data_IF_580858864336
#
_entry.id   IF_580858864336
#
_cell.length_a   1.000
_cell.length_b   1.000
_cell.length_c   1.000
_cell.angle_alpha   90.00
_cell.angle_beta   90.00
_cell.angle_gamma   90.00
#
_symmetry.space_group_name_H-M   'P 1'
#
loop_
_entity.id
_entity.type
_entity.pdbx_description
1 polymer ?
#
# COMPACT_ATOMS: atom_id res chain seq x y z
N UNK A 1 3.47 4.23 5.36
CA UNK A 1 2.96 5.35 6.31
C UNK A 1 3.90 6.22 5.88
N UNK A 2 3.61 7.63 6.06
CA UNK A 2 4.90 8.28 6.00
C UNK A 2 5.12 9.19 7.32
N UNK A 3 6.33 8.82 7.04
CA UNK A 3 7.37 9.69 8.07
C UNK A 3 8.23 11.02 7.79
N UNK A 4 8.45 12.19 8.53
CA UNK A 4 9.06 13.23 8.26
C UNK A 4 10.15 13.81 9.13
N UNK A 5 11.16 14.19 8.42
CA UNK A 5 12.20 14.73 9.67
C UNK A 5 11.53 15.89 10.36
N UNK A 6 11.59 16.20 11.72
CA UNK A 6 11.11 17.30 12.32
C UNK A 6 11.78 18.79 12.08
N UNK A 7 13.06 18.77 11.14
CA UNK A 7 13.57 19.68 10.80
C UNK A 7 13.51 20.54 8.96
N UNK A 8 12.53 19.03 8.81
CA UNK A 8 12.19 19.73 6.91
C UNK A 8 10.97 20.75 6.99
N UNK A 9 10.69 21.07 8.01
CA UNK A 9 9.55 22.44 7.68
C UNK A 9 7.93 21.76 6.97
N UNK A 10 7.48 20.38 6.58
CA UNK A 10 6.78 19.69 6.64
C UNK A 10 6.10 19.52 7.65
N UNK A 11 4.82 19.69 7.66
CA UNK A 11 3.28 20.31 8.65
C UNK A 11 2.11 18.98 7.75
N UNK A 12 1.73 19.45 6.68
CA UNK A 12 1.11 18.79 5.50
C UNK A 12 1.26 17.84 4.62
N UNK A 13 0.58 17.10 3.71
CA UNK A 13 1.53 16.49 3.00
C UNK A 13 1.25 17.58 1.39
N UNK A 14 0.70 18.63 1.27
CA UNK A 14 1.06 19.31 0.06
C UNK A 14 2.54 20.11 0.16
N UNK A 15 3.22 20.23 1.54
CA UNK A 15 4.62 20.87 1.66
C UNK A 15 5.23 19.64 1.58
N UNK A 16 5.32 18.70 0.97
CA UNK A 16 6.26 17.34 0.34
C UNK A 16 6.66 17.97 -1.38
N UNK A 17 5.79 19.20 -1.79
CA UNK A 17 6.10 19.28 -3.10
C UNK A 17 7.53 19.86 -2.71
N UNK A 18 8.47 19.93 -3.87
CA UNK A 18 9.87 20.07 -3.70
C UNK A 18 10.32 19.56 -2.99
N UNK A 19 10.44 18.51 -1.75
CA UNK A 19 10.94 17.99 -0.95
C UNK A 19 11.98 16.69 -1.70
N UNK A 20 12.52 16.19 -0.70
CA UNK A 20 13.68 14.84 -0.81
C UNK A 20 13.09 13.81 -0.07
N UNK A 21 12.30 13.13 -0.93
CA UNK A 21 11.14 11.58 0.10
C UNK A 21 12.25 10.19 -0.20
N UNK A 22 12.47 9.43 0.63
CA UNK A 22 12.98 8.29 0.81
C UNK A 22 11.69 7.35 0.40
N UNK A 23 12.15 6.03 -0.31
CA UNK A 23 11.12 5.25 -0.62
C UNK A 23 12.08 3.87 -0.90
N UNK A 24 11.90 3.00 -0.29
CA UNK A 24 13.25 1.37 -0.39
C UNK A 24 12.85 1.19 -1.52
N UNK A 25 11.49 1.24 -2.93
CA UNK A 25 11.33 0.88 -3.80
C UNK A 25 10.23 1.97 -4.54
N UNK A 26 10.60 2.74 -5.80
CA UNK A 26 10.14 3.35 -6.25
C UNK A 26 8.47 2.76 -7.04
N UNK A 27 8.76 1.78 -6.95
CA UNK A 27 7.45 0.39 -7.65
C UNK A 27 6.86 -0.36 -6.67
N UNK A 28 7.47 -0.32 -5.40
CA UNK A 28 6.46 -1.06 -4.53
C UNK A 28 4.96 -0.34 -4.20
N UNK A 29 4.33 -1.74 -4.09
CA UNK A 29 2.45 -1.10 -4.00
C UNK A 29 2.37 -0.26 -3.12
N UNK A 30 3.06 -0.23 -1.98
CA UNK A 30 2.69 0.95 -0.74
C UNK A 30 2.95 2.06 -1.30
N UNK A 31 3.59 2.41 -1.81
CA UNK A 31 4.31 3.43 -2.42
C UNK A 31 3.96 4.19 -3.65
N UNK A 32 2.99 3.05 -4.91
CA UNK A 32 2.30 2.95 -5.52
C UNK A 32 1.47 3.95 -5.48
N UNK A 33 0.70 3.20 -4.51
CA UNK A 33 -0.62 3.75 -3.62
C UNK A 33 -0.58 5.35 -2.99
N UNK A 34 0.73 5.83 -2.20
CA UNK A 34 0.98 6.75 -1.73
C UNK A 34 1.00 7.63 -2.08
N UNK A 35 1.80 7.21 -3.73
CA UNK A 35 1.99 8.42 -4.62
C UNK A 35 0.70 9.21 -5.43
N UNK A 36 -0.20 8.09 -5.43
CA UNK A 36 -1.43 7.89 -5.96
C UNK A 36 -2.20 9.37 -5.14
N UNK A 37 -2.03 8.68 -3.85
CA UNK A 37 -3.12 9.54 -2.95
C UNK A 37 -2.56 10.94 -2.76
N UNK A 38 -1.47 10.90 -2.97
CA UNK A 38 -0.40 12.36 -2.66
C UNK A 38 -0.97 13.48 -3.84
N UNK A 39 -1.18 12.42 -4.82
CA UNK A 39 -1.48 13.39 -6.34
C UNK A 39 -2.85 14.02 -6.42
N UNK A 40 -3.79 12.78 -6.19
CA UNK A 40 -5.21 13.03 -6.04
C UNK A 40 -5.81 13.53 -4.91
N UNK A 41 -5.40 13.54 -3.69
CA UNK A 41 -5.73 14.00 -2.65
C UNK A 41 -5.25 15.63 -2.53
N UNK A 42 -4.29 15.59 -2.85
CA UNK A 42 -3.11 16.64 -2.00
C UNK A 42 -2.25 17.13 -3.05
N UNK A 43 -2.92 17.21 -4.40
CA UNK A 43 -2.26 17.84 -5.65
C UNK A 43 -0.60 17.97 -5.58
N UNK A 44 -0.41 16.66 -5.20
CA UNK A 44 1.65 16.30 -4.78
C UNK A 44 1.50 15.25 -5.66
N UNK A 45 1.52 15.22 -7.42
CA UNK A 45 1.93 14.45 -8.13
C UNK A 45 3.66 14.58 -7.94
N UNK A 46 3.92 12.50 -8.76
CA UNK A 46 5.35 12.10 -8.38
C UNK A 46 6.29 13.45 -8.63
N UNK A 47 6.61 14.13 -10.16
CA UNK A 47 7.26 14.94 -10.45
C UNK A 47 7.16 16.02 -9.64
N UNK A 48 6.37 16.85 -8.29
CA UNK A 48 6.50 17.64 -7.55
C UNK A 48 7.78 17.29 -6.42
N UNK A 49 8.08 15.72 -6.47
CA UNK A 49 8.70 15.18 -5.32
C UNK A 49 10.60 14.59 -6.10
N UNK A 50 11.29 14.67 -5.21
CA UNK A 50 12.65 14.19 -5.06
C UNK A 50 12.92 13.11 -4.86
N UNK A 51 12.31 12.04 -5.09
CA UNK A 51 12.97 10.61 -4.82
C UNK A 51 14.15 9.91 -4.34
N UNK A 52 14.09 9.21 -3.97
CA UNK A 52 15.36 8.49 -2.90
C UNK A 52 14.91 7.30 -3.13
N UNK A 53 15.82 6.33 -3.81
CA UNK A 53 15.84 4.85 -3.63
C UNK A 53 16.94 4.06 -2.96
N UNK A 54 16.38 3.33 -2.10
CA UNK A 54 17.47 2.43 -1.35
C UNK A 54 17.07 1.63 -0.32
N UNK A 55 18.20 1.04 0.46
CA UNK A 55 18.34 -0.03 1.54
C UNK A 55 17.31 1.02 2.76
N UNK A 56 16.15 0.40 3.68
CA UNK A 56 15.28 1.12 4.48
C UNK A 56 16.60 1.12 5.56
N UNK A 57 16.72 0.24 6.47
CA UNK A 57 17.68 -0.19 7.39
C UNK A 57 18.74 -0.91 6.81
N UNK A 58 18.66 -1.79 5.81
CA UNK A 58 20.42 -2.49 5.53
C UNK A 58 20.44 -1.99 4.19
N UNK A 59 21.67 -1.17 3.77
CA UNK A 59 22.23 -0.83 2.49
C UNK A 59 21.92 -2.01 1.33
N UNK A 60 22.18 -0.97 0.15
CA UNK A 60 21.81 -2.44 -1.20
C UNK A 60 20.44 -2.97 -1.23
N UNK A 61 19.20 -2.40 -1.66
CA UNK A 61 18.30 -2.30 -1.84
C UNK A 61 18.16 -2.12 -3.09
N UNK A 62 18.20 -3.27 -4.34
CA UNK A 62 17.69 -2.10 -5.44
C UNK A 62 15.92 -2.77 -5.62
N UNK A 63 15.68 -1.70 -6.74
CA UNK A 63 14.31 -1.85 -7.64
C UNK A 63 14.54 -3.22 -8.43
N UNK A 64 13.32 -3.93 -8.18
CA UNK A 64 13.22 -5.22 -8.35
C UNK A 64 12.62 -5.30 -9.40
N UNK A 65 11.74 -4.12 -9.98
CA UNK A 65 11.00 -4.30 -11.49
C UNK A 65 11.44 -2.89 -11.95
N UNK A 66 11.97 -3.53 -13.43
CA UNK A 66 12.43 -2.85 -14.55
C UNK A 66 11.40 -1.98 -15.10
N UNK A 67 11.65 -0.20 -15.12
CA UNK A 67 10.74 0.36 -15.56
C UNK A 67 11.29 1.89 -16.01
N UNK A 68 11.04 2.56 -16.86
CA UNK A 68 11.10 4.03 -17.57
C UNK A 68 10.48 4.81 -16.82
N UNK A 69 10.90 5.60 -15.99
CA UNK A 69 9.96 6.89 -14.88
C UNK A 69 9.75 7.74 -15.87
N UNK A 70 8.37 8.53 -15.82
CA UNK A 70 8.44 9.33 -17.03
C UNK A 70 9.42 10.78 -16.57
N UNK A 71 9.87 11.52 -18.02
CA UNK A 71 10.81 11.92 -18.24
C UNK A 71 11.12 13.27 -16.55
N UNK A 72 9.46 13.55 -16.51
CA UNK A 72 9.92 15.27 -15.12
C UNK A 72 10.24 13.94 -13.91
N UNK A 73 9.99 12.98 -13.74
CA UNK A 73 10.39 12.56 -12.25
C UNK A 73 11.77 12.31 -12.05
N UNK A 74 12.23 12.66 -10.99
CA UNK A 74 13.63 12.60 -10.50
C UNK A 74 13.55 11.17 -9.53
N UNK A 75 14.30 10.64 -9.50
CA UNK A 75 14.60 9.56 -8.92
C UNK A 75 16.35 9.37 -8.72
N UNK A 76 16.96 9.59 -7.96
CA UNK A 76 18.18 9.29 -6.97
C UNK A 76 18.69 7.98 -6.33
N UNK A 77 19.28 7.28 -6.97
CA UNK A 77 19.77 5.71 -6.21
C UNK A 77 20.90 5.97 -4.99
N UNK A 78 20.36 6.20 -3.25
CA UNK A 78 21.30 6.51 -2.56
C UNK A 78 22.97 5.91 -2.67
N UNK A 79 23.03 4.45 -3.51
CA UNK A 79 24.06 4.06 -3.56
C UNK A 79 24.17 2.67 -2.39
N UNK A 80 25.33 2.17 -2.48
CA UNK A 80 25.18 0.69 -1.59
C UNK A 80 25.52 0.53 0.03
N UNK A 81 25.93 2.18 0.34
CA UNK A 81 26.84 1.76 1.46
C UNK A 81 26.16 2.68 2.92
N UNK A 82 24.47 3.41 2.69
CA UNK A 82 23.60 4.26 2.77
C UNK A 82 22.19 3.44 3.29
N UNK A 83 21.55 3.70 4.17
CA UNK A 83 20.37 4.05 4.52
C UNK A 83 19.43 4.83 4.51
N UNK A 84 17.59 4.67 4.18
CA UNK A 84 17.12 5.64 4.06
C UNK A 84 17.10 6.55 5.72
N UNK A 85 16.83 5.28 6.67
CA UNK A 85 16.55 5.02 7.59
C UNK A 85 17.57 6.38 8.70
N UNK A 86 18.53 5.82 8.20
CA UNK A 86 19.72 7.25 8.66
C UNK A 86 19.21 8.68 8.26
N UNK A 87 19.78 8.39 6.52
CA UNK A 87 19.70 9.91 6.11
C UNK A 87 18.36 10.53 6.30
N UNK A 88 16.88 9.74 6.68
CA UNK A 88 16.49 10.71 7.25
C UNK A 88 16.13 10.96 8.48
N UNK A 89 16.61 10.40 9.71
CA UNK A 89 16.83 10.91 10.82
C UNK A 89 18.14 11.90 11.06
N UNK A 90 19.25 11.88 10.00
CA UNK A 90 19.86 13.00 9.54
C UNK A 90 19.74 14.69 8.87
N UNK A 91 18.27 14.47 8.39
CA UNK A 91 17.49 15.53 7.34
C UNK A 91 18.34 15.83 6.50
N UNK A 92 18.96 14.62 5.64
CA UNK A 92 19.30 14.36 4.29
C UNK A 92 18.20 14.13 3.16
N UNK A 93 17.29 12.97 3.74
CA UNK A 93 15.86 13.34 2.97
C UNK A 93 14.78 14.05 4.28
N UNK A 94 14.47 14.68 3.94
CA UNK A 94 12.97 15.25 4.48
C UNK A 94 11.64 14.37 5.13
N UNK A 95 11.47 13.10 4.01
CA UNK A 95 10.27 12.51 4.32
C UNK A 95 11.02 11.53 4.11
N UNK A 96 10.32 10.03 4.39
CA UNK A 96 10.03 8.63 4.23
C UNK A 96 8.66 8.02 4.04
N UNK A 97 8.36 7.22 2.97
CA UNK A 97 7.55 6.79 2.67
C UNK A 97 7.62 4.97 2.66
N UNK A 98 7.27 4.20 3.71
CA UNK A 98 7.50 2.90 3.70
C UNK A 98 6.63 2.18 4.27
N UNK A 99 6.30 1.06 3.92
CA UNK A 99 5.76 0.07 4.51
C UNK A 99 6.23 -0.62 6.03
N UNK A 100 7.33 -0.72 6.42
CA UNK A 100 8.10 -0.93 7.72
C UNK A 100 8.10 0.81 8.54
N UNK A 101 7.76 0.32 9.38
CA UNK A 101 7.93 1.92 10.66
C UNK A 101 9.90 1.50 10.82
N UNK A 102 10.42 2.89 10.24
CA UNK A 102 11.69 3.09 10.66
C UNK A 102 12.40 3.08 11.76
N UNK A 103 13.52 2.26 12.07
CA UNK A 103 13.70 2.21 13.52
C UNK A 103 14.30 3.38 14.34
N UNK A 104 14.80 4.81 13.60
CA UNK A 104 14.95 5.69 14.69
C UNK A 104 13.53 6.21 15.24
N UNK A 105 11.76 5.85 14.29
CA UNK A 105 11.08 6.16 15.10
C UNK A 105 10.60 5.11 15.89
N UNK A 106 10.82 4.10 16.01
CA UNK A 106 10.80 3.01 16.74
C UNK A 106 11.53 3.18 18.49
N UNK A 107 13.07 3.62 18.41
CA UNK A 107 13.98 4.42 19.39
C UNK A 107 13.42 5.61 19.81
N UNK A 108 12.35 6.01 19.40
CA UNK A 108 11.70 7.27 20.30
C UNK A 108 12.22 8.81 19.79
N UNK A 109 13.42 8.85 18.43
CA UNK A 109 14.48 9.88 18.08
C UNK A 109 13.01 10.99 17.99
N UNK A 110 13.69 12.10 18.65
CA UNK A 110 12.38 13.44 18.53
C UNK A 110 12.80 13.67 16.92
N UNK A 111 13.79 13.43 15.84
CA UNK A 111 13.85 13.62 14.65
C UNK A 111 12.77 13.38 13.56
N UNK A 112 12.20 12.33 13.82
CA UNK A 112 11.23 11.70 13.05
C UNK A 112 10.16 11.40 13.46
N UNK A 113 8.97 12.05 13.13
CA UNK A 113 7.64 11.77 13.62
C UNK A 113 6.64 11.74 12.28
N UNK A 114 5.24 11.00 12.48
CA UNK A 114 4.57 10.92 11.07
C UNK A 114 3.65 12.17 11.15
N UNK A 115 3.60 12.06 9.56
CA UNK A 115 3.18 13.18 8.45
C UNK A 115 1.28 13.49 9.00
N UNK A 116 0.86 12.22 9.51
CA UNK A 116 -0.39 12.25 10.03
C UNK A 116 0.19 11.87 11.68
N UNK A 117 0.03 12.65 12.85
CA UNK A 117 -0.12 11.39 13.95
C UNK A 117 -1.53 10.58 14.48
N UNK A 118 -2.60 11.10 13.82
CA UNK A 118 -3.81 10.58 14.06
C UNK A 118 -4.11 10.21 12.64
N UNK A 119 -3.78 8.92 12.28
CA UNK A 119 -4.17 8.23 11.01
C UNK A 119 -5.48 7.78 10.71
N UNK A 120 -5.81 6.93 11.72
CA UNK A 120 -7.21 6.26 11.80
C UNK A 120 -8.47 7.55 11.04
N UNK A 121 -8.68 8.26 11.34
CA UNK A 121 -9.93 9.52 11.15
C UNK A 121 -9.42 9.28 9.71
N UNK A 122 -8.02 10.08 9.48
CA UNK A 122 -7.34 10.17 7.61
C UNK A 122 -8.00 8.95 7.00
N UNK A 123 -7.68 7.61 7.13
CA UNK A 123 -7.84 6.51 6.66
C UNK A 123 -9.14 6.41 7.01
N UNK A 124 -9.91 6.82 7.64
CA UNK A 124 -11.66 6.69 7.81
C UNK A 124 -12.40 7.54 6.78
N UNK A 125 -11.30 8.81 6.55
CA UNK A 125 -12.24 9.61 5.39
C UNK A 125 -12.09 9.14 4.30
N UNK A 126 -10.65 9.21 3.66
CA UNK A 126 -10.37 8.15 2.51
C UNK A 126 -11.12 7.18 1.86
N UNK A 127 -11.30 6.10 2.76
CA UNK A 127 -12.30 4.95 2.89
C UNK A 127 -13.47 5.59 2.34
N UNK A 128 -14.46 6.26 2.86
CA UNK A 128 -15.46 7.07 3.10
C UNK A 128 -15.85 7.69 1.85
N UNK A 129 -14.98 8.39 1.26
CA UNK A 129 -15.06 9.18 -0.03
C UNK A 129 -14.38 8.31 -1.09
N UNK A 130 -13.52 7.87 -1.29
CA UNK A 130 -12.96 7.26 -2.27
C UNK A 130 -13.60 5.54 -2.55
N UNK A 131 -14.03 5.23 -1.72
CA UNK A 131 -14.49 3.63 -1.22
C UNK A 131 -12.87 2.35 -1.24
N UNK A 132 -11.81 3.52 -1.05
CA UNK A 132 -10.87 2.68 -1.54
C UNK A 132 -10.16 1.77 -0.34
N UNK A 133 -9.92 0.71 -0.25
CA UNK A 133 -9.25 -0.50 0.55
C UNK A 133 -7.98 -0.71 0.56
N UNK A 134 -6.92 -0.49 0.32
CA UNK A 134 -5.69 -0.17 -0.72
C UNK A 134 -5.72 -1.64 -0.58
N UNK A 135 -5.57 -2.47 -1.57
CA UNK A 135 -4.77 -3.97 -1.44
C UNK A 135 -3.27 -4.03 -1.99
N UNK A 136 -2.59 -5.13 -1.34
CA UNK A 136 -1.52 -4.92 -0.85
C UNK A 136 -0.70 -6.00 -2.05
N UNK A 137 -1.90 -7.10 -1.75
CA UNK A 137 -1.16 -8.37 -2.67
C UNK A 137 -2.67 -9.12 -3.45
N UNK A 138 -1.73 -10.13 -4.41
CA UNK A 138 -2.92 -10.45 -5.49
C UNK A 138 -2.37 -12.03 -5.47
N UNK A 139 -2.87 -13.04 -5.49
CA UNK A 139 -2.54 -14.27 -5.67
C UNK A 139 -2.45 -14.93 -7.36
N UNK A 140 -1.39 -14.82 -7.71
CA UNK A 140 -1.05 -15.03 -9.45
C UNK A 140 -0.79 -16.77 -9.50
N UNK A 141 -1.79 -17.28 -10.35
CA UNK A 141 -1.08 -18.48 -10.99
C UNK A 141 -0.60 -18.35 -12.41
N UNK A 142 0.41 -19.15 -12.41
CA UNK A 142 1.39 -18.87 -13.80
C UNK A 142 0.28 -19.70 -14.91
N UNK A 143 -0.25 -18.97 -16.04
CA UNK A 143 -1.09 -18.72 -17.10
C UNK A 143 -1.07 -20.63 -17.73
N UNK A 144 0.10 -21.24 -18.24
CA UNK A 144 0.08 -22.49 -18.52
C UNK A 144 -0.62 -23.34 -17.33
N UNK A 145 -0.48 -23.00 -16.13
CA UNK A 145 -1.57 -24.08 -15.25
C UNK A 145 -2.70 -23.88 -15.18
N UNK A 146 -3.01 -22.83 -15.43
CA UNK A 146 -4.51 -22.45 -15.37
C UNK A 146 -4.72 -22.47 -16.67
N UNK A 147 -4.30 -22.74 -18.19
CA UNK A 147 -4.71 -23.38 -19.30
C UNK A 147 -4.84 -24.88 -19.54
N UNK A 148 -3.87 -25.60 -18.27
CA UNK A 148 -4.41 -26.86 -18.58
C UNK A 148 -5.39 -27.37 -17.35
N UNK A 149 -5.50 -26.54 -16.43
CA UNK A 149 -6.53 -26.91 -15.20
C UNK A 149 -7.37 -25.68 -14.72
N UNK A 150 -8.16 -25.44 -15.70
CA UNK A 150 -8.75 -24.11 -15.28
C UNK A 150 -9.78 -23.98 -14.27
N UNK A 151 -10.18 -25.12 -13.53
CA UNK A 151 -10.76 -24.76 -12.65
C UNK A 151 -9.63 -24.35 -11.33
N UNK A 152 -8.50 -24.59 -11.31
CA UNK A 152 -7.62 -24.45 -10.55
C UNK A 152 -8.03 -22.52 -9.74
N UNK A 153 -8.53 -21.53 -10.70
CA UNK A 153 -8.36 -20.24 -9.95
C UNK A 153 -9.82 -20.51 -8.62
N UNK A 154 -10.79 -21.05 -9.38
CA UNK A 154 -11.99 -21.12 -8.87
C UNK A 154 -12.05 -21.70 -7.64
N UNK A 155 -11.38 -22.89 -7.48
CA UNK A 155 -11.12 -23.79 -6.27
C UNK A 155 -9.59 -23.30 -5.21
N UNK A 156 -9.00 -22.49 -5.73
CA UNK A 156 -8.15 -21.68 -4.74
C UNK A 156 -8.57 -20.58 -3.81
N UNK A 157 -9.60 -19.55 -4.84
CA UNK A 157 -10.49 -18.65 -4.45
C UNK A 157 -11.68 -19.35 -3.52
N UNK A 158 -11.97 -19.83 -3.89
CA UNK A 158 -13.21 -20.69 -2.62
C UNK A 158 -12.76 -21.17 -1.12
N UNK A 159 -11.39 -22.11 -1.22
CA UNK A 159 -10.19 -22.29 -0.37
C UNK A 159 -9.97 -21.43 0.25
N UNK A 160 -9.14 -20.13 -0.09
CA UNK A 160 -8.83 -18.95 0.41
C UNK A 160 -9.84 -18.12 1.19
N UNK A 161 -11.36 -18.06 0.69
CA UNK A 161 -12.84 -17.92 1.06
C UNK A 161 -13.10 -18.74 2.43
N UNK A 162 -12.95 -19.77 2.14
CA UNK A 162 -13.15 -20.30 3.51
C UNK A 162 -12.34 -20.47 4.37
N UNK A 163 -11.08 -20.43 4.29
CA UNK A 163 -9.77 -20.35 5.17
C UNK A 163 -10.09 -18.84 6.02
N UNK A 164 -10.23 -17.85 4.94
CA UNK A 164 -10.51 -16.36 5.88
C UNK A 164 -11.69 -16.50 6.78
N UNK A 165 -13.11 -17.13 6.05
CA UNK A 165 -14.24 -17.36 6.84
C UNK A 165 -14.07 -17.56 8.83
N UNK A 166 -13.32 -18.84 8.47
CA UNK A 166 -12.39 -19.36 9.66
C UNK A 166 -11.81 -17.94 10.53
N UNK A 167 -10.52 -17.67 9.93
CA UNK A 167 -9.97 -16.51 10.58
C UNK A 167 -11.32 -15.39 11.36
N UNK A 168 -11.76 -14.61 10.27
CA UNK A 168 -12.92 -13.87 10.50
C UNK A 168 -13.56 -14.11 11.74
N UNK A 169 -14.47 -15.30 12.17
CA UNK A 169 -15.08 -15.97 12.98
C UNK A 169 -14.30 -16.22 14.35
N UNK A 170 -13.44 -16.42 14.40
CA UNK A 170 -12.23 -16.28 15.92
C UNK A 170 -12.00 -15.08 15.95
N UNK A 171 -12.16 -13.48 15.07
CA UNK A 171 -11.96 -12.54 15.54
C UNK A 171 -13.10 -11.89 16.38
N UNK A 172 -13.85 -12.89 16.24
CA UNK A 172 -15.34 -12.06 17.08
C UNK A 172 -15.60 -12.83 18.34
N UNK A 173 -14.99 -14.10 18.50
CA UNK A 173 -14.94 -14.93 19.97
C UNK A 173 -14.50 -14.20 21.25
N UNK A 174 -16.23 -13.84 21.66
CA UNK A 174 -16.17 -12.83 23.12
C UNK A 174 -15.56 -13.65 24.46
N UNK A 175 -15.41 -15.17 24.25
CA UNK A 175 -15.36 -15.78 25.20
C UNK A 175 -13.48 -16.43 25.53
N UNK A 176 -12.85 -16.12 24.21
CA UNK A 176 -11.21 -16.06 24.00
C UNK A 176 -11.00 -15.28 22.72
N UNK A 177 -10.35 -14.00 23.23
CA UNK A 177 -9.91 -13.19 22.46
C UNK A 177 -8.64 -13.45 21.75
N UNK A 178 -8.70 -13.73 20.16
CA UNK A 178 -7.70 -14.17 19.38
C UNK A 178 -6.61 -13.84 19.79
N UNK A 179 -6.24 -12.80 20.10
CA UNK A 179 -5.21 -11.16 20.42
C UNK A 179 -5.34 -10.98 21.94
N UNK A 180 -3.98 -10.58 22.78
CA UNK A 180 -3.86 -9.59 23.73
C UNK A 180 -4.02 -8.69 23.76
N UNK A 181 -5.37 -8.52 23.11
CA UNK A 181 -5.42 -6.81 23.29
C UNK A 181 -7.09 -6.87 23.51
N UNK A 182 -7.47 -5.35 25.14
CA UNK A 182 -8.57 -5.25 25.63
C UNK A 182 -9.53 -5.23 24.91
N UNK A 183 -9.62 -4.27 24.06
CA UNK A 183 -10.90 -3.55 23.39
C UNK A 183 -10.97 -4.45 21.62
N UNK A 184 -10.42 -5.35 21.34
CA UNK A 184 -10.48 -6.22 20.14
C UNK A 184 -11.59 -6.37 19.42
N UNK A 185 -12.77 -6.50 20.56
CA UNK A 185 -14.08 -7.10 19.76
C UNK A 185 -14.76 -5.27 19.37
N UNK A 186 -14.49 -4.11 19.96
CA UNK A 186 -14.96 -2.74 19.93
C UNK A 186 -14.33 -2.19 19.10
N UNK A 187 -13.01 -2.54 18.42
CA UNK A 187 -12.11 -2.12 17.26
C UNK A 187 -12.65 -3.01 16.12
N UNK A 188 -13.13 -4.19 16.25
CA UNK A 188 -13.63 -4.71 14.93
C UNK A 188 -15.03 -4.52 14.66
N UNK A 189 -16.00 -4.31 15.75
CA UNK A 189 -17.30 -3.49 15.53
C UNK A 189 -16.94 -1.84 14.37
N UNK A 190 -16.13 -1.47 15.50
CA UNK A 190 -15.95 -0.35 14.59
C UNK A 190 -15.71 -0.03 12.79
N UNK A 191 -14.78 -1.03 13.10
CA UNK A 191 -14.26 -1.26 11.49
C UNK A 191 -15.06 -1.69 10.78
N UNK A 192 -16.06 -2.53 10.98
CA UNK A 192 -17.54 -3.25 10.86
C UNK A 192 -18.33 -2.28 10.30
N UNK A 193 -18.42 -0.68 11.29
CA UNK A 193 -19.58 0.14 10.90
C UNK A 193 -18.79 1.20 9.71
N UNK A 194 -17.69 0.85 9.16
CA UNK A 194 -16.85 2.05 8.51
C UNK A 194 -16.91 0.89 7.23
N UNK A 195 -16.11 -0.18 7.35
CA UNK A 195 -16.03 -1.01 5.94
C UNK A 195 -17.01 -1.87 5.91
N UNK A 196 -17.72 -1.97 6.54
CA UNK A 196 -18.60 -3.06 5.98
C UNK A 196 -18.56 -4.59 6.79
N UNK A 197 -18.87 -5.56 6.84
CA UNK A 197 -19.42 -7.06 7.76
C UNK A 197 -17.83 -7.46 6.74
N UNK A 198 -17.28 -7.70 5.84
CA UNK A 198 -16.62 -8.12 5.36
C UNK A 198 -14.92 -7.27 5.24
N UNK A 199 -14.28 -6.87 5.74
CA UNK A 199 -13.34 -5.74 5.97
C UNK A 199 -12.43 -6.20 4.96
N UNK A 200 -11.91 -7.84 4.86
CA UNK A 200 -10.75 -8.19 3.71
C UNK A 200 -11.67 -8.62 2.63
N UNK A 201 -12.00 -8.03 1.96
CA UNK A 201 -13.26 -8.96 0.47
C UNK A 201 -11.82 -9.47 -0.43
N UNK A 202 -12.52 -10.84 -0.80
CA UNK A 202 -11.79 -11.09 -1.49
C UNK A 202 -12.67 -11.36 -3.15
N UNK A 203 -12.26 -11.63 -3.95
CA UNK A 203 -12.90 -11.20 -5.38
C UNK A 203 -12.48 -10.14 -6.13
N UNK A 204 -12.48 -10.27 -7.39
CA UNK A 204 -12.56 -8.74 -8.20
C UNK A 204 -13.66 -8.29 -8.10
N UNK A 205 -14.94 -8.55 -8.24
CA UNK A 205 -15.91 -7.49 -7.97
C UNK A 205 -16.09 -6.59 -6.46
N UNK A 206 -15.51 -7.19 -5.56
CA UNK A 206 -15.50 -6.35 -4.31
C UNK A 206 -14.68 -5.38 -4.40
N UNK A 207 -13.54 -5.82 -5.03
CA UNK A 207 -12.13 -5.45 -4.78
C UNK A 207 -12.30 -4.14 -6.93
N UNK A 208 -13.39 -4.29 -7.48
CA UNK A 208 -13.24 -3.57 -8.43
C UNK A 208 -12.38 -2.08 -8.75
N UNK A 209 -13.13 -1.43 -7.72
CA UNK A 209 -12.72 0.06 -7.12
C UNK A 209 -11.22 -0.02 -7.22
N UNK A 210 -10.61 -0.94 -6.15
CA UNK A 210 -9.12 -0.51 -5.85
C UNK A 210 -8.23 -1.19 -6.90
N UNK A 211 -8.54 -2.06 -7.59
CA UNK A 211 -8.08 -2.56 -9.03
C UNK A 211 -7.87 -1.79 -9.85
N UNK A 212 -8.74 -1.37 -9.83
CA UNK A 212 -9.01 0.24 -11.69
C UNK A 212 -8.19 1.28 -10.59
N UNK A 213 -8.39 1.72 -9.52
CA UNK A 213 -7.40 3.14 -9.43
C UNK A 213 -6.08 2.38 -9.11
N UNK A 214 -5.79 1.10 -8.85
CA UNK A 214 -4.35 0.67 -8.55
C UNK A 214 -3.63 1.05 -9.74
N UNK A 215 -4.69 0.22 -11.42
CA UNK A 215 -4.34 0.00 -12.11
C UNK A 215 -3.87 1.43 -13.07
N UNK A 216 -4.54 1.93 -12.97
CA UNK A 216 -4.46 3.57 -13.80
C UNK A 216 -3.17 4.49 -12.77
N UNK A 217 -3.33 4.35 -11.41
CA UNK A 217 -1.77 4.65 -10.63
C UNK A 217 -0.66 4.02 -11.60
N UNK A 218 -0.90 2.97 -11.58
CA UNK A 218 0.80 2.05 -12.22
C UNK A 218 0.90 2.69 -13.29
N UNK A 219 0.00 2.83 -13.98
CA UNK A 219 -0.27 3.77 -15.52
C UNK A 219 0.19 4.99 -15.73
N UNK A 220 -0.31 5.94 -14.74
CA UNK A 220 0.09 7.52 -14.72
C UNK A 220 1.69 7.84 -13.90
N UNK A 221 2.03 7.00 -13.37
CA UNK A 221 3.45 6.58 -12.66
C UNK A 221 4.96 5.86 -13.46
N UNK A 222 3.85 6.16 -14.89
CA UNK A 222 5.02 5.18 -15.78
C UNK A 222 5.47 3.74 -15.50
N UNK A 223 4.95 2.79 -14.45
CA UNK A 223 5.37 1.66 -14.38
C UNK A 223 4.62 0.75 -15.01
N UNK A 224 3.86 0.90 -15.69
CA UNK A 224 3.45 0.31 -17.10
C UNK A 224 3.11 0.78 -18.24
N UNK A 225 3.29 0.50 -19.49
CA UNK A 225 3.06 1.03 -20.71
C UNK A 225 1.73 1.14 -21.29
N UNK A 226 0.64 0.36 -20.63
CA UNK A 226 -0.78 0.65 -21.18
C UNK A 226 -0.93 0.87 -19.50
N UNK A 227 -2.60 1.58 -19.32
CA UNK A 227 -3.59 1.01 -18.54
C UNK A 227 -3.67 -0.62 -18.85
N UNK A 228 -3.40 -1.73 -17.70
CA UNK A 228 -4.32 -2.53 -17.78
C UNK A 228 -5.85 -2.60 -17.04
N UNK A 229 -6.84 -3.31 -17.93
CA UNK A 229 -8.01 -3.41 -17.58
C UNK A 229 -7.93 -4.62 -16.52
N UNK A 230 -9.29 -4.93 -16.13
CA UNK A 230 -9.75 -6.05 -15.04
C UNK A 230 -9.47 -7.22 -16.11
N UNK A 231 -9.91 -7.53 -16.94
CA UNK A 231 -10.29 -8.44 -17.84
C UNK A 231 -8.46 -8.75 -18.71
N UNK A 232 -7.68 -8.23 -18.46
CA UNK A 232 -6.60 -8.13 -18.60
C UNK A 232 -5.53 -8.79 -17.44
N UNK A 233 -6.08 -8.94 -16.51
CA UNK A 233 -5.58 -9.36 -15.05
C UNK A 233 -5.55 -10.57 -15.00
N UNK A 234 -7.25 -10.94 -14.96
CA UNK A 234 -8.14 -12.04 -14.26
C UNK A 234 -8.38 -12.72 -14.97
N UNK A 235 -8.88 -14.27 -15.37
CA UNK A 235 -9.17 -14.53 -16.48
C UNK A 235 -10.72 -14.78 -15.99
N UNK A 236 -11.39 -14.98 -17.19
CA UNK A 236 -13.05 -14.42 -17.16
C UNK A 236 -14.08 -15.24 -16.29
N UNK A 237 -13.49 -16.50 -15.48
CA UNK A 237 -14.05 -17.78 -14.64
C UNK A 237 -13.95 -17.13 -13.42
N UNK A 238 -13.28 -15.75 -13.20
CA UNK A 238 -12.46 -15.19 -12.18
C UNK A 238 -13.40 -13.73 -11.89
N UNK A 239 -14.44 -13.53 -13.18
CA UNK A 239 -14.87 -12.28 -13.52
C UNK A 239 -16.78 -12.44 -13.36
N UNK A 240 -16.80 -13.44 -12.96
CA UNK A 240 -18.77 -14.15 -12.56
C UNK A 240 -18.39 -14.45 -11.39
N UNK A 241 -19.35 -14.24 -10.38
CA UNK A 241 -19.70 -15.00 -8.77
C UNK A 241 -20.79 -15.98 -9.44
N UNK A 242 -20.23 -17.00 -8.94
CA UNK A 242 -21.41 -18.54 -9.34
C UNK A 242 -21.69 -18.82 -7.58
N UNK A 243 -22.90 -18.11 -7.45
CA UNK A 243 -23.34 -18.15 -6.02
C UNK A 243 -24.24 -19.70 -6.70
N UNK A 244 -23.30 -20.56 -5.82
CA UNK A 244 -24.00 -22.10 -5.45
C UNK A 244 -25.22 -21.73 -4.53
#
# INVERSE_FOLDING_TARGET
>A
CVFINAGSGVKRAEDLAGKRVGVPEYAMTAIVWMKGILADDHGVPPEKIHWFTGGLEQPGRKERVEFTPPPNVRIEDIGPNRTLNAMHEKGEIDALITARTPTAFMKGSPKVKRLWPDYKPVEMDYYRRTGCFPIMHCIAIRRSLHEAHPWVAQNLYKAFCQAKALCQQQLYDTSALRYMLPWMIQEVDEAREIFGPDIWAYGVEANRKNIETFTRYMHEQGLTARRNTIDDLFPASMLTEFKI
#
